data_IF_073607707583
#
_entry.id   IF_073607707583
#
_cell.length_a   1.000
_cell.length_b   1.000
_cell.length_c   1.000
_cell.angle_alpha   90.00
_cell.angle_beta   90.00
_cell.angle_gamma   90.00
#
_symmetry.space_group_name_H-M   'P 1'
#
loop_
_entity.id
_entity.type
_entity.pdbx_description
1 polymer ?
#
# COMPACT_ATOMS: atom_id res chain seq x y z
N UNK A 1 -21.46 -31.64 11.54
CA UNK A 1 -21.89 -30.88 10.10
C UNK A 1 -21.48 -29.41 10.61
N UNK A 2 -19.91 -29.24 9.15
CA UNK A 2 -19.71 -27.85 9.25
C UNK A 2 -20.83 -26.73 8.85
N UNK A 3 -20.49 -25.82 9.65
CA UNK A 3 -20.72 -24.75 9.75
C UNK A 3 -21.32 -23.88 8.58
N UNK A 4 -19.91 -23.23 7.77
CA UNK A 4 -19.91 -22.84 6.76
C UNK A 4 -18.82 -23.54 5.63
N UNK A 5 -19.26 -23.22 4.70
CA UNK A 5 -18.06 -23.13 3.01
C UNK A 5 -16.89 -23.25 3.61
N UNK A 6 -16.56 -21.44 3.57
CA UNK A 6 -15.00 -21.35 3.71
C UNK A 6 -14.98 -19.99 4.82
N UNK A 7 -14.23 -20.41 5.96
CA UNK A 7 -13.55 -19.88 6.64
C UNK A 7 -12.67 -18.78 6.30
N UNK A 8 -13.18 -17.61 6.45
CA UNK A 8 -12.08 -16.44 5.59
C UNK A 8 -11.08 -15.74 6.68
N UNK A 9 -9.94 -15.83 6.91
CA UNK A 9 -8.63 -15.55 7.68
C UNK A 9 -8.11 -14.25 7.24
N UNK A 10 -8.82 -12.92 7.91
CA UNK A 10 -8.15 -11.64 7.65
C UNK A 10 -9.47 -10.78 7.17
N UNK A 11 -9.76 -10.03 6.64
CA UNK A 11 -11.21 -9.06 6.94
C UNK A 11 -10.12 -7.75 5.74
N UNK A 12 -9.31 -7.96 5.49
CA UNK A 12 -8.51 -7.00 4.66
C UNK A 12 -9.08 -6.93 2.86
N UNK A 13 -8.52 -6.63 1.78
CA UNK A 13 -9.59 -6.53 0.75
C UNK A 13 -9.31 -7.71 0.00
N UNK A 14 -8.49 -8.69 0.15
CA UNK A 14 -8.52 -9.99 -0.13
C UNK A 14 -9.58 -10.94 0.26
N UNK A 15 -9.56 -10.90 1.27
CA UNK A 15 -10.28 -11.71 2.37
C UNK A 15 -11.96 -11.28 2.03
N UNK A 16 -11.89 -9.85 2.05
CA UNK A 16 -13.78 -9.24 2.29
C UNK A 16 -14.15 -9.49 0.66
N UNK A 17 -13.50 -9.19 -0.75
CA UNK A 17 -13.26 -9.62 -1.55
C UNK A 17 -13.94 -10.78 -1.88
N UNK A 18 -12.86 -12.01 -1.20
CA UNK A 18 -13.49 -13.56 -1.53
C UNK A 18 -14.91 -13.67 -0.71
N UNK A 19 -15.29 -13.24 0.61
CA UNK A 19 -16.06 -13.51 1.15
C UNK A 19 -17.21 -12.86 0.07
N UNK A 20 -17.38 -11.90 -0.27
CA UNK A 20 -18.22 -11.24 -1.04
C UNK A 20 -18.59 -11.77 -2.20
N UNK A 21 -17.56 -12.61 -3.37
CA UNK A 21 -17.78 -13.46 -4.20
C UNK A 21 -18.43 -14.72 -4.23
N UNK A 22 -18.15 -15.61 -2.80
CA UNK A 22 -18.34 -16.72 -2.72
C UNK A 22 -19.48 -16.66 -2.09
N UNK A 23 -19.83 -15.70 -1.46
CA UNK A 23 -21.39 -15.49 -0.74
C UNK A 23 -22.61 -14.82 -1.60
N UNK A 24 -22.00 -14.97 -3.02
CA UNK A 24 -22.74 -14.10 -3.61
C UNK A 24 -23.11 -15.15 -4.49
N UNK A 25 -22.32 -16.76 -5.14
CA UNK A 25 -22.00 -18.04 -5.26
C UNK A 25 -23.14 -18.81 -4.60
N UNK A 26 -23.67 -18.32 -3.38
CA UNK A 26 -24.64 -18.45 -2.26
C UNK A 26 -23.46 -19.70 -1.37
N UNK A 27 -22.85 -19.51 -1.19
CA UNK A 27 -21.68 -20.13 0.04
C UNK A 27 -21.98 -19.48 1.25
N UNK A 28 -21.90 -20.32 2.10
CA UNK A 28 -21.58 -19.47 3.95
C UNK A 28 -20.21 -19.29 4.02
N UNK A 29 -19.65 -18.04 4.72
CA UNK A 29 -18.40 -17.30 4.70
C UNK A 29 -18.57 -17.31 5.96
N UNK A 30 -17.67 -17.73 7.13
CA UNK A 30 -17.47 -16.53 8.50
C UNK A 30 -15.87 -15.90 8.06
N UNK A 31 -15.85 -14.71 8.76
CA UNK A 31 -14.61 -13.78 8.66
C UNK A 31 -14.23 -13.82 9.49
N UNK A 32 -12.92 -13.83 10.44
CA UNK A 32 -12.04 -13.71 11.52
C UNK A 32 -11.13 -12.93 11.07
N UNK A 33 -10.74 -11.85 12.16
CA UNK A 33 -9.58 -10.61 12.13
C UNK A 33 -9.22 -10.49 13.30
N UNK A 34 -7.74 -10.53 13.77
CA UNK A 34 -7.85 -10.74 14.88
C UNK A 34 -7.39 -9.00 15.27
N UNK A 35 -8.00 -8.25 14.64
CA UNK A 35 -8.25 -6.92 15.27
C UNK A 35 -8.88 -6.87 15.36
N UNK A 36 -9.71 -5.81 15.87
CA UNK A 36 -10.88 -5.02 16.98
C UNK A 36 -11.40 -4.55 15.76
N UNK A 37 -11.33 -4.63 14.46
CA UNK A 37 -12.31 -3.84 13.44
C UNK A 37 -11.94 -4.58 11.91
N UNK A 38 -12.73 -4.38 11.07
CA UNK A 38 -12.54 -5.33 9.42
C UNK A 38 -12.06 -4.04 8.56
N UNK A 39 -11.74 -4.35 8.09
CA UNK A 39 -11.21 -3.31 6.63
C UNK A 39 -9.25 -4.07 6.43
N UNK A 40 -8.55 -4.76 7.27
CA UNK A 40 -7.50 -4.54 7.34
C UNK A 40 -6.37 -3.32 6.78
N UNK A 41 -5.73 -2.65 6.43
CA UNK A 41 -4.86 -2.06 6.35
C UNK A 41 -5.32 -0.91 5.50
N UNK A 42 -6.53 -1.09 4.63
CA UNK A 42 -7.78 0.22 4.64
C UNK A 42 -8.83 1.03 5.65
N UNK A 43 -8.65 0.42 6.86
CA UNK A 43 -9.55 0.63 7.96
C UNK A 43 -8.89 2.39 8.44
N UNK A 44 -10.31 2.66 7.67
CA UNK A 44 -9.97 4.21 8.30
C UNK A 44 -11.20 4.56 10.14
N UNK A 45 -10.07 5.40 11.04
CA UNK A 45 -10.92 5.78 12.03
C UNK A 45 -11.64 7.04 11.84
N UNK A 46 -12.73 7.36 12.59
CA UNK A 46 -13.63 8.77 12.49
C UNK A 46 -12.97 9.58 13.36
N UNK A 47 -11.97 10.74 13.12
CA UNK A 47 -11.40 11.49 14.29
C UNK A 47 -12.15 13.16 14.04
N UNK A 48 -12.82 13.59 14.42
CA UNK A 48 -13.76 14.90 14.37
C UNK A 48 -14.31 14.73 13.47
N UNK A 49 -14.99 13.70 12.73
CA UNK A 49 -15.39 13.73 11.72
C UNK A 49 -14.59 13.80 10.16
N UNK A 50 -13.32 13.30 10.49
CA UNK A 50 -12.01 13.33 9.66
C UNK A 50 -11.97 11.84 9.62
N UNK A 51 -11.98 10.63 8.27
CA UNK A 51 -11.87 9.68 7.95
C UNK A 51 -10.06 9.69 8.24
N UNK A 52 -9.54 9.48 9.17
CA UNK A 52 -7.83 9.01 9.35
C UNK A 52 -7.54 7.93 8.67
N UNK A 53 -6.68 7.54 7.52
CA UNK A 53 -6.46 6.25 7.04
C UNK A 53 -5.34 5.67 8.05
N UNK A 54 -5.68 4.67 8.81
CA UNK A 54 -4.89 4.30 10.41
C UNK A 54 -4.03 3.57 9.80
N UNK A 55 -3.44 3.17 9.15
CA UNK A 55 -2.54 2.23 8.35
C UNK A 55 -1.88 2.99 7.08
N UNK A 56 -1.65 4.25 7.11
CA UNK A 56 -1.25 4.96 5.98
C UNK A 56 -2.00 5.28 4.68
N UNK A 57 -1.54 6.36 3.96
CA UNK A 57 -2.30 7.13 2.92
C UNK A 57 -2.65 6.34 1.80
N UNK A 58 -3.63 5.92 1.78
CA UNK A 58 -4.29 4.68 0.73
C UNK A 58 -5.35 5.67 0.07
N UNK A 59 -4.62 5.45 -1.44
CA UNK A 59 -5.77 6.33 -2.62
C UNK A 59 -6.02 4.71 -3.65
N UNK A 60 -7.16 4.29 -3.99
CA UNK A 60 -7.67 3.74 -4.73
C UNK A 60 -7.19 4.46 -6.50
N UNK A 61 -6.39 3.15 -7.12
CA UNK A 61 -6.03 3.62 -8.71
C UNK A 61 -6.33 2.21 -9.18
N UNK A 62 -6.72 2.30 -10.73
CA UNK A 62 -6.67 0.93 -11.41
C UNK A 62 -6.54 1.53 -12.98
N UNK A 63 -5.82 1.05 -13.65
CA UNK A 63 -6.62 0.60 -15.49
C UNK A 63 -7.51 -0.02 -15.55
N UNK A 64 -7.98 -1.06 -14.50
CA UNK A 64 -8.98 -2.01 -14.68
C UNK A 64 -9.97 -1.85 -14.77
N UNK A 65 -10.97 -1.47 -15.76
CA UNK A 65 -11.90 -1.04 -15.73
C UNK A 65 -13.18 -1.85 -14.89
N UNK A 66 -12.84 -3.16 -15.04
CA UNK A 66 -14.03 -4.09 -14.61
C UNK A 66 -13.91 -3.53 -12.83
N UNK A 67 -12.37 -4.20 -12.04
CA UNK A 67 -11.97 -3.98 -10.51
C UNK A 67 -12.17 -2.49 -10.31
N UNK A 68 -12.57 -1.31 -11.63
CA UNK A 68 -13.04 0.15 -10.98
C UNK A 68 -14.87 0.17 -10.87
N UNK A 69 -15.41 -0.15 -11.75
CA UNK A 69 -16.77 -0.60 -11.76
C UNK A 69 -16.88 -1.67 -10.77
N UNK A 70 -16.54 -2.65 -10.09
CA UNK A 70 -16.83 -3.59 -9.19
C UNK A 70 -16.65 -2.27 -7.87
N UNK A 71 -15.28 -2.23 -7.33
CA UNK A 71 -15.60 -0.74 -6.01
C UNK A 71 -16.79 -0.39 -5.74
N UNK A 72 -17.19 0.82 -7.25
CA UNK A 72 -17.66 1.89 -7.18
C UNK A 72 -19.23 1.08 -7.06
N UNK A 73 -19.48 -0.33 -7.62
CA UNK A 73 -20.62 -1.15 -7.06
C UNK A 73 -21.37 -0.93 -5.47
N UNK A 74 -20.46 -0.67 -4.84
CA UNK A 74 -20.74 -0.68 -3.08
C UNK A 74 -20.54 0.55 -2.42
N UNK A 75 -19.77 1.20 -2.91
CA UNK A 75 -19.42 2.81 -2.78
C UNK A 75 -19.12 3.74 -3.63
N UNK A 76 -19.47 5.01 -3.82
CA UNK A 76 -19.52 6.11 -5.16
C UNK A 76 -17.77 6.64 -4.25
N UNK A 77 -16.83 6.96 -5.69
CA UNK A 77 -15.24 7.68 -5.29
C UNK A 77 -15.87 9.06 -5.80
N UNK A 78 -14.78 9.46 -5.05
CA UNK A 78 -14.62 11.05 -5.52
C UNK A 78 -13.62 10.94 -6.57
N UNK A 79 -13.22 12.84 -6.73
CA UNK A 79 -12.38 13.00 -7.58
C UNK A 79 -10.99 13.55 -7.51
N UNK A 80 -10.96 13.03 -6.42
CA UNK A 80 -9.07 12.92 -5.62
C UNK A 80 -8.21 12.36 -6.65
N UNK A 81 -7.21 13.32 -6.87
CA UNK A 81 -6.00 13.51 -7.76
C UNK A 81 -4.55 13.00 -6.76
N UNK A 82 -4.18 12.20 -7.19
CA UNK A 82 -3.01 12.12 -5.84
C UNK A 82 -1.81 13.19 -6.83
N UNK A 83 -1.50 14.04 -6.15
CA UNK A 83 -0.06 15.18 -6.24
C UNK A 83 0.48 15.10 -5.40
N UNK A 84 1.49 14.64 -4.36
CA UNK A 84 2.15 14.47 -3.65
C UNK A 84 3.21 15.59 -3.59
N UNK A 85 3.76 16.31 -2.47
CA UNK A 85 4.93 17.24 -2.66
C UNK A 85 5.92 16.37 -1.97
N UNK A 86 6.97 16.80 -2.23
CA UNK A 86 8.79 16.93 -1.59
C UNK A 86 9.14 17.79 -0.67
N UNK A 87 9.51 17.67 0.79
CA UNK A 87 10.01 18.79 1.31
C UNK A 87 11.34 18.63 1.39
N UNK A 88 12.39 19.21 1.56
CA UNK A 88 13.93 18.89 1.40
C UNK A 88 14.40 20.50 2.20
N UNK A 89 14.27 20.50 3.28
CA UNK A 89 14.87 21.68 3.65
C UNK A 89 13.88 22.96 3.95
N UNK A 90 12.70 22.98 3.74
CA UNK A 90 11.45 23.74 3.57
C UNK A 90 11.82 24.04 1.97
N UNK A 91 12.35 23.76 1.36
CA UNK A 91 12.19 23.69 -0.30
C UNK A 91 10.96 22.70 -0.80
N UNK A 92 10.27 23.49 -1.35
CA UNK A 92 8.75 22.53 -2.30
C UNK A 92 9.40 21.85 -3.36
N UNK A 93 9.31 20.63 -3.67
CA UNK A 93 8.62 20.27 -4.89
C UNK A 93 7.48 19.13 -5.47
N UNK A 94 7.53 19.07 -6.85
CA UNK A 94 5.99 18.58 -7.08
C UNK A 94 6.76 17.62 -7.58
N UNK A 95 5.52 16.28 -6.97
CA UNK A 95 5.61 14.93 -7.56
C UNK A 95 4.73 14.52 -8.12
N UNK A 96 4.75 13.56 -9.42
CA UNK A 96 6.15 12.50 -9.55
C UNK A 96 6.88 13.38 -10.28
N UNK A 97 8.45 13.20 -10.57
CA UNK A 97 9.45 13.39 -10.72
C UNK A 97 8.64 13.64 -12.37
N UNK A 98 8.82 15.53 -12.43
CA UNK A 98 7.67 15.95 -14.17
C UNK A 98 8.50 17.29 -14.24
N UNK A 99 7.98 18.01 -15.15
CA UNK A 99 8.90 19.21 -15.41
C UNK A 99 8.34 20.28 -14.41
N UNK A 100 7.65 20.40 -13.65
CA UNK A 100 7.61 21.12 -12.28
C UNK A 100 8.65 20.87 -11.16
N UNK A 101 9.05 19.51 -11.20
CA UNK A 101 10.08 19.29 -10.58
C UNK A 101 11.51 19.92 -10.93
N UNK A 102 11.61 19.82 -12.26
CA UNK A 102 12.92 20.10 -13.24
C UNK A 102 12.97 21.64 -12.98
N UNK A 103 11.87 22.35 -13.34
CA UNK A 103 11.39 23.64 -13.27
C UNK A 103 12.25 24.34 -11.49
N UNK A 104 11.63 23.42 -10.96
CA UNK A 104 11.56 24.20 -9.43
C UNK A 104 13.08 23.24 -8.73
N UNK A 105 13.70 22.37 -9.58
CA UNK A 105 15.19 22.32 -8.92
C UNK A 105 16.04 23.21 -10.18
N UNK A 106 15.52 22.99 -11.48
CA UNK A 106 16.99 23.28 -12.30
C UNK A 106 16.51 25.34 -13.06
N UNK A 107 15.92 25.63 -12.94
CA UNK A 107 15.19 26.55 -14.03
C UNK A 107 14.69 26.18 -15.57
N UNK A 108 14.84 25.08 -15.88
CA UNK A 108 14.25 24.77 -17.32
C UNK A 108 13.15 24.56 -17.60
N UNK A 109 12.93 24.89 -18.81
CA UNK A 109 11.39 25.08 -19.26
C UNK A 109 10.92 24.15 -20.23
N UNK A 110 11.65 23.66 -20.79
CA UNK A 110 11.36 22.57 -21.74
C UNK A 110 11.82 20.88 -21.76
N UNK A 111 11.13 20.27 -21.90
CA UNK A 111 11.64 19.01 -21.89
C UNK A 111 13.34 18.50 -22.75
N UNK A 112 13.66 19.07 -23.44
CA UNK A 112 14.97 19.03 -24.19
C UNK A 112 15.97 19.40 -22.95
N UNK A 113 16.08 20.53 -22.13
CA UNK A 113 16.57 20.96 -21.13
C UNK A 113 16.60 20.16 -20.14
N UNK A 114 15.61 19.73 -19.80
CA UNK A 114 15.45 18.49 -18.63
C UNK A 114 16.10 17.24 -19.03
N UNK A 115 15.63 16.72 -20.12
CA UNK A 115 16.82 15.63 -20.79
C UNK A 115 18.05 15.60 -20.63
N UNK A 116 18.62 16.88 -21.70
CA UNK A 116 20.08 17.31 -21.71
C UNK A 116 20.80 17.55 -19.93
N UNK A 117 19.89 17.81 -19.47
CA UNK A 117 20.81 18.19 -17.97
C UNK A 117 20.74 17.00 -17.16
N UNK A 118 19.89 15.71 -17.19
CA UNK A 118 19.63 14.29 -16.40
C UNK A 118 20.78 13.79 -17.49
N UNK A 119 21.17 13.86 -18.41
CA UNK A 119 21.92 13.26 -19.23
C UNK A 119 23.22 13.60 -19.23
N UNK A 120 23.46 14.80 -18.92
CA UNK A 120 25.25 15.48 -18.30
C UNK A 120 25.60 14.84 -17.06
N UNK A 121 24.53 14.57 -15.98
CA UNK A 121 24.41 14.51 -14.91
C UNK A 121 25.01 12.85 -14.52
N UNK A 122 24.29 12.34 -15.25
CA UNK A 122 24.41 10.86 -15.39
C UNK A 122 26.28 10.53 -16.46
N UNK A 123 26.25 11.41 -17.30
CA UNK A 123 27.09 11.21 -17.92
C UNK A 123 28.94 11.09 -16.68
N UNK A 124 28.89 12.29 -16.54
CA UNK A 124 29.18 12.85 -15.08
C UNK A 124 29.96 11.98 -13.96
N UNK A 125 28.69 10.76 -13.97
CA UNK A 125 29.19 10.24 -13.11
C UNK A 125 29.69 8.11 -13.65
N UNK A 126 29.87 8.68 -15.04
CA UNK A 126 30.17 7.39 -16.04
C UNK A 126 29.79 6.30 -16.04
N UNK A 127 27.91 6.41 -15.68
CA UNK A 127 26.81 5.25 -15.26
C UNK A 127 26.72 4.97 -16.62
N UNK A 128 27.17 3.49 -17.39
CA UNK A 128 26.41 3.17 -18.24
C UNK A 128 25.31 2.10 -18.18
N UNK A 129 25.89 1.07 -17.22
CA UNK A 129 24.48 0.03 -16.40
C UNK A 129 24.03 0.20 -14.60
N UNK A 130 23.66 0.69 -14.77
CA UNK A 130 23.31 0.60 -13.39
C UNK A 130 23.25 -0.59 -12.49
N UNK A 131 24.14 -0.44 -11.67
CA UNK A 131 24.29 -1.32 -10.81
C UNK A 131 23.60 -1.72 -9.26
N UNK A 132 23.10 -0.65 -9.11
CA UNK A 132 22.47 -0.27 -8.15
C UNK A 132 20.95 0.63 -7.99
N UNK A 133 20.63 0.68 -6.64
CA UNK A 133 19.54 2.03 -6.58
C UNK A 133 19.89 3.19 -6.70
N UNK A 134 21.25 3.84 -6.28
CA UNK A 134 21.94 4.88 -6.61
C UNK A 134 22.03 5.14 -8.16
N UNK A 135 22.71 4.17 -8.58
CA UNK A 135 22.97 4.57 -10.21
C UNK A 135 21.30 4.76 -11.16
N UNK A 136 21.20 3.38 -10.63
CA UNK A 136 19.34 3.78 -11.04
C UNK A 136 18.88 4.92 -11.06
N UNK A 137 18.93 5.41 -9.87
CA UNK A 137 18.04 6.44 -9.96
C UNK A 137 18.38 7.70 -10.46
N UNK A 138 20.43 7.92 -10.56
CA UNK A 138 20.76 8.93 -11.00
C UNK A 138 20.76 8.99 -12.50
N UNK A 139 20.14 8.05 -13.35
CA UNK A 139 20.24 7.59 -14.71
C UNK A 139 18.71 7.83 -15.19
N UNK A 140 18.06 7.90 -14.12
CA UNK A 140 16.21 8.58 -14.71
C UNK A 140 16.25 9.93 -14.14
N UNK A 141 16.56 10.02 -13.38
CA UNK A 141 16.44 11.62 -12.92
C UNK A 141 17.52 12.77 -12.72
N UNK A 142 18.47 12.31 -12.64
CA UNK A 142 20.25 12.83 -12.46
C UNK A 142 20.43 13.08 -10.98
N UNK A 143 21.71 13.32 -10.81
CA UNK A 143 22.26 13.47 -9.38
C UNK A 143 21.55 14.37 -8.40
N UNK A 144 21.47 15.29 -8.99
CA UNK A 144 20.62 16.95 -8.20
C UNK A 144 19.54 16.22 -7.79
N UNK A 145 18.76 15.44 -7.93
CA UNK A 145 17.29 15.21 -7.90
C UNK A 145 17.71 14.12 -6.95
N UNK A 146 18.51 12.95 -7.55
CA UNK A 146 18.73 11.40 -6.43
C UNK A 146 19.02 12.53 -5.17
N UNK A 147 20.28 13.34 -4.69
CA UNK A 147 20.41 13.43 -3.35
C UNK A 147 19.68 14.66 -3.07
N UNK A 148 18.75 15.31 -3.32
CA UNK A 148 17.56 15.65 -2.87
C UNK A 148 16.43 15.53 -2.35
N UNK A 149 16.21 14.77 -3.12
CA UNK A 149 14.71 13.90 -3.02
C UNK A 149 14.32 12.36 -3.23
N UNK A 150 15.14 11.59 -3.48
CA UNK A 150 15.42 10.09 -3.13
C UNK A 150 16.24 9.49 -2.04
N UNK A 151 17.41 10.27 -2.07
CA UNK A 151 18.20 9.34 -1.52
C UNK A 151 18.05 9.12 -0.11
N UNK A 152 17.85 9.93 0.74
CA UNK A 152 17.59 10.03 2.07
C UNK A 152 16.53 9.46 2.35
N UNK A 153 15.42 10.20 1.60
CA UNK A 153 14.14 9.06 1.96
C UNK A 153 14.21 8.10 1.41
N UNK A 154 14.78 7.42 0.66
CA UNK A 154 14.93 5.66 0.37
C UNK A 154 15.41 5.10 1.68
N UNK A 155 17.17 5.49 1.75
CA UNK A 155 17.20 5.84 3.15
C UNK A 155 16.71 5.08 4.59
N UNK A 156 15.49 6.37 4.47
CA UNK A 156 14.93 6.05 5.37
C UNK A 156 13.85 5.27 5.47
N UNK A 157 13.08 4.61 4.43
CA UNK A 157 12.31 3.84 4.35
C UNK A 157 12.59 2.24 3.91
N UNK A 158 14.24 2.33 3.63
CA UNK A 158 14.88 0.56 3.74
C UNK A 158 15.48 0.41 4.74
N UNK A 159 15.90 1.64 5.92
CA UNK A 159 17.12 1.24 6.86
C UNK A 159 18.53 1.26 6.22
N UNK A 160 18.67 1.30 4.59
CA UNK A 160 20.17 1.03 4.51
C UNK A 160 20.33 1.82 3.20
N UNK A 161 21.87 1.89 3.18
CA UNK A 161 22.61 2.80 1.90
C UNK A 161 21.55 2.78 0.64
N UNK A 162 21.43 3.51 -0.24
CA UNK A 162 21.06 3.49 -1.78
C UNK A 162 21.77 2.28 -2.25
N UNK A 163 23.22 2.58 -2.26
CA UNK A 163 23.99 1.78 -2.79
C UNK A 163 24.34 0.49 -2.52
N UNK A 164 23.97 0.14 -1.74
CA UNK A 164 23.37 -1.35 -1.28
C UNK A 164 22.17 -2.26 -1.51
N UNK A 165 21.48 -1.20 -2.08
CA UNK A 165 20.15 -1.49 -2.62
C UNK A 165 19.60 -2.00 -3.96
N UNK A 166 19.21 -3.22 -4.61
CA UNK A 166 18.67 -3.24 -5.86
C UNK A 166 18.08 -2.30 -6.98
N UNK A 167 18.40 -2.07 -7.69
CA UNK A 167 18.32 -1.16 -8.81
C UNK A 167 16.78 -1.15 -9.48
N UNK A 168 16.19 -2.49 -9.33
CA UNK A 168 14.58 -2.83 -9.30
C UNK A 168 14.06 -1.74 -8.49
N UNK A 169 14.25 -1.87 -7.32
CA UNK A 169 13.43 -0.80 -6.28
C UNK A 169 12.96 0.26 -6.82
N UNK A 170 13.48 1.01 -7.28
CA UNK A 170 13.38 2.10 -8.07
C UNK A 170 13.32 2.18 -9.47
N UNK A 171 13.14 1.37 -10.35
CA UNK A 171 13.09 0.85 -11.46
C UNK A 171 11.77 1.45 -12.60
N UNK A 172 10.85 1.45 -11.81
CA UNK A 172 9.24 2.56 -11.54
C UNK A 172 8.85 3.53 -11.38
N UNK A 173 9.98 4.22 -10.77
CA UNK A 173 10.14 5.68 -10.68
C UNK A 173 9.50 6.50 -11.98
N UNK A 174 8.05 6.85 -11.38
CA UNK A 174 7.53 7.66 -12.55
C UNK A 174 8.46 9.03 -12.99
N UNK A 175 8.98 9.27 -14.12
CA UNK A 175 9.44 10.58 -14.90
C UNK A 175 8.90 10.39 -15.73
N UNK A 176 8.39 11.87 -16.02
CA UNK A 176 7.54 12.44 -16.96
C UNK A 176 8.24 13.77 -17.44
N UNK A 177 8.28 14.04 -18.75
CA UNK A 177 8.51 15.46 -19.08
C UNK A 177 7.45 16.30 -20.16
N UNK A 178 6.33 16.01 -18.73
CA UNK A 178 5.18 16.82 -18.92
C UNK A 178 5.02 17.49 -17.76
N UNK A 179 4.09 18.52 -17.99
CA UNK A 179 3.38 19.33 -16.87
C UNK A 179 2.32 18.91 -15.88
N UNK A 180 2.55 17.70 -15.34
CA UNK A 180 1.48 17.01 -14.67
C UNK A 180 1.59 16.18 -13.86
N UNK A 181 1.18 16.98 -12.15
CA UNK A 181 1.50 16.47 -11.20
C UNK A 181 0.41 15.12 -10.78
N UNK A 182 -0.10 14.16 -11.62
CA UNK A 182 -0.88 13.68 -11.28
C UNK A 182 0.42 11.97 -10.91
N UNK A 183 0.15 11.76 -9.46
CA UNK A 183 1.36 10.49 -9.55
C UNK A 183 1.19 9.40 -10.26
N UNK A 184 -0.05 9.27 -10.32
CA UNK A 184 -0.60 7.05 -11.07
C UNK A 184 -0.60 7.97 -13.10
N UNK A 185 -0.39 6.81 -13.39
CA UNK A 185 -1.00 6.53 -14.80
C UNK A 185 -1.75 6.21 -15.14
N UNK A 186 -2.44 5.66 -14.06
CA UNK A 186 -4.17 4.74 -13.99
C UNK A 186 -5.09 5.58 -14.34
N UNK A 187 -6.08 5.02 -15.29
CA UNK A 187 -7.36 5.77 -15.61
C UNK A 187 -8.48 6.21 -14.81
N UNK A 188 -8.11 5.52 -13.72
CA UNK A 188 -9.54 5.97 -12.49
C UNK A 188 -8.05 5.90 -11.14
N UNK A 189 -8.93 6.78 -10.37
CA UNK A 189 -8.47 6.79 -9.10
C UNK A 189 -9.55 7.60 -8.22
N UNK A 190 -9.66 7.74 -6.98
CA UNK A 190 -10.18 8.29 -6.25
C UNK A 190 -10.34 7.70 -4.75
N UNK A 191 -10.69 8.15 -3.98
CA UNK A 191 -11.49 7.82 -2.33
C UNK A 191 -12.85 7.18 -2.15
N UNK A 192 -13.12 6.19 -1.30
CA UNK A 192 -14.54 5.73 -1.53
C UNK A 192 -15.19 6.78 -0.19
N UNK A 193 -16.44 7.90 -1.04
CA UNK A 193 -17.07 8.90 0.05
C UNK A 193 -17.30 8.51 1.03
N UNK A 194 -17.34 8.95 2.62
CA UNK A 194 -17.01 8.35 3.24
C UNK A 194 -16.61 7.43 4.18
N UNK A 195 -15.48 7.22 3.21
CA UNK A 195 -14.11 6.20 3.67
C UNK A 195 -13.66 5.31 3.40
N UNK A 196 -12.78 4.64 4.06
CA UNK A 196 -13.07 2.99 2.96
C UNK A 196 -13.82 2.21 4.07
N UNK A 197 -13.80 2.17 4.94
CA UNK A 197 -14.88 1.24 5.86
C UNK A 197 -16.05 1.23 5.08
N UNK A 198 -16.35 2.28 4.18
CA UNK A 198 -18.40 1.77 3.52
C UNK A 198 -17.64 0.88 2.51
N UNK A 199 -16.70 0.87 1.88
CA UNK A 199 -16.16 -0.51 0.78
C UNK A 199 -16.70 -1.64 1.34
N UNK A 200 -15.50 -1.97 2.88
CA UNK A 200 -15.21 -3.12 3.39
C UNK A 200 -17.03 -3.90 3.88
N UNK A 201 -17.79 -2.77 4.12
CA UNK A 201 -18.97 -2.79 5.13
C UNK A 201 -19.89 -3.43 4.07
N UNK A 202 -19.68 -2.75 2.19
CA UNK A 202 -20.79 -3.49 1.41
C UNK A 202 -20.21 -4.51 0.83
N UNK A 203 -18.85 -4.82 1.06
CA UNK A 203 -18.53 -6.23 0.61
C UNK A 203 -18.53 -7.33 1.60
N UNK A 204 -18.97 -6.72 2.96
CA UNK A 204 -19.27 -8.08 4.11
C UNK A 204 -20.42 -7.94 4.36
N UNK A 205 -21.40 -7.33 3.41
CA UNK A 205 -22.77 -7.13 3.91
C UNK A 205 -23.62 -8.22 4.02
N UNK A 206 -24.11 -8.79 5.10
CA UNK A 206 -24.75 -10.07 5.40
C UNK A 206 -24.03 -11.51 5.53
N UNK A 207 -22.37 -11.34 5.32
CA UNK A 207 -21.37 -12.13 5.72
C UNK A 207 -21.61 -11.79 7.50
N UNK A 208 -21.03 -13.38 8.10
CA UNK A 208 -20.49 -13.40 9.65
C UNK A 208 -19.49 -13.02 9.70
N UNK A 209 -19.21 -12.13 10.54
CA UNK A 209 -17.78 -11.65 10.51
C UNK A 209 -16.97 -11.20 12.47
N UNK A 210 -16.43 -12.04 12.50
CA UNK A 210 -15.70 -11.65 14.37
C UNK A 210 -14.34 -11.02 14.11
N UNK A 211 -14.75 -9.99 14.96
CA UNK A 211 -13.38 -9.46 15.30
C UNK A 211 -12.49 -9.64 16.45
N UNK A 212 -11.57 -9.13 16.52
CA UNK A 212 -10.47 -9.88 17.98
C UNK A 212 -10.40 -11.22 17.89
N UNK A 213 -10.52 -12.31 17.00
CA UNK A 213 -10.37 -13.46 16.59
C UNK A 213 -9.43 -13.73 15.80
N UNK A 214 -8.01 -14.40 17.19
CA UNK A 214 -6.80 -14.35 16.89
C UNK A 214 -6.86 -16.14 15.83
N UNK A 215 -6.51 -16.29 14.63
CA UNK A 215 -6.89 -17.80 14.43
C UNK A 215 -6.11 -18.83 14.78
N UNK A 216 -4.66 -18.56 15.18
CA UNK A 216 -3.41 -19.13 16.26
C UNK A 216 -3.84 -19.52 17.45
N UNK A 217 -4.70 -18.46 18.20
CA UNK A 217 -4.76 -18.74 19.60
C UNK A 217 -5.71 -20.28 19.75
N UNK A 218 -6.16 -20.49 18.76
CA UNK A 218 -7.48 -21.90 18.50
C UNK A 218 -7.91 -22.45 17.41
N UNK A 219 -6.58 -22.73 16.53
CA UNK A 219 -6.47 -23.17 15.16
C UNK A 219 -7.74 -24.17 14.93
N UNK A 220 -7.66 -25.32 15.80
CA UNK A 220 -8.29 -26.67 15.73
C UNK A 220 -9.93 -26.50 15.62
N UNK A 221 -10.35 -24.95 17.21
CA UNK A 221 -11.86 -24.85 16.61
C UNK A 221 -11.79 -23.82 15.33
N UNK A 222 -10.95 -23.20 14.88
CA UNK A 222 -11.63 -22.70 13.94
C UNK A 222 -11.51 -23.70 12.37
N UNK A 223 -10.60 -24.26 12.40
CA UNK A 223 -10.40 -25.28 10.99
C UNK A 223 -11.97 -26.38 11.15
N UNK A 224 -12.49 -26.52 11.97
CA UNK A 224 -13.48 -27.21 12.33
C UNK A 224 -14.94 -26.72 11.96
N UNK A 225 -14.84 -25.29 12.23
CA UNK A 225 -16.05 -24.53 11.90
C UNK A 225 -16.48 -24.59 9.61
N UNK A 226 -15.53 -24.79 9.38
CA UNK A 226 -15.62 -24.42 7.89
C UNK A 226 -14.52 -25.54 7.11
N UNK A 227 -15.16 -25.52 5.65
CA UNK A 227 -15.26 -27.10 4.65
C UNK A 227 -13.65 -26.62 4.39
N UNK A 228 -13.15 -25.16 3.85
CA UNK A 228 -12.38 -25.03 3.22
C UNK A 228 -11.60 -23.43 3.95
N UNK A 229 -10.57 -23.02 3.87
CA UNK A 229 -10.11 -21.60 4.37
C UNK A 229 -9.32 -21.22 3.79
N UNK A 230 -9.76 -19.69 3.50
CA UNK A 230 -8.98 -18.51 2.94
C UNK A 230 -7.89 -17.80 4.22
N UNK A 231 -6.88 -17.95 3.49
CA UNK A 231 -5.70 -17.47 4.43
C UNK A 231 -5.08 -16.34 3.83
N UNK A 232 -5.10 -15.13 4.86
CA UNK A 232 -4.72 -13.68 3.94
C UNK A 232 -3.19 -13.42 4.76
N UNK A 233 -2.87 -13.87 5.81
CA UNK A 233 -1.59 -14.10 7.13
C UNK A 233 -0.56 -13.98 6.29
N UNK A 234 0.43 -13.99 7.47
CA UNK A 234 1.97 -14.71 6.94
C UNK A 234 2.07 -16.14 6.73
N UNK A 235 2.46 -16.59 5.39
CA UNK A 235 2.60 -18.07 5.34
C UNK A 235 3.66 -18.80 5.96
N UNK A 236 4.70 -17.56 6.51
CA UNK A 236 5.53 -19.01 7.38
C UNK A 236 5.14 -19.02 8.94
N UNK A 237 4.36 -18.03 9.49
CA UNK A 237 3.78 -18.47 10.28
C UNK A 237 2.40 -19.76 9.94
N UNK A 238 1.82 -19.46 9.34
CA UNK A 238 0.93 -20.53 8.79
C UNK A 238 1.62 -21.74 9.30
N UNK A 239 2.53 -22.01 8.70
CA UNK A 239 3.54 -23.24 9.16
C UNK A 239 4.45 -23.72 9.98
N UNK A 240 4.10 -22.93 11.30
CA UNK A 240 5.64 -22.70 12.24
C UNK A 240 6.13 -22.11 12.14
N UNK A 241 7.00 -21.45 10.67
CA UNK A 241 8.23 -20.73 10.69
C UNK A 241 9.31 -22.01 10.59
N UNK A 242 8.70 -23.42 9.58
CA UNK A 242 9.58 -24.81 9.32
C UNK A 242 10.63 -23.81 8.77
N UNK A 243 10.73 -23.11 7.45
CA UNK A 243 11.71 -22.65 6.84
C UNK A 243 12.83 -21.48 7.29
N UNK A 244 11.89 -21.36 8.16
CA UNK A 244 12.55 -19.69 9.00
C UNK A 244 11.65 -18.78 8.64
N UNK A 245 12.08 -17.33 9.52
CA UNK A 245 11.13 -16.66 9.17
C UNK A 245 11.20 -14.85 8.09
N UNK A 246 10.51 -14.76 7.56
CA UNK A 246 10.16 -14.34 5.97
C UNK A 246 10.70 -12.92 7.00
N UNK A 247 11.33 -12.64 5.82
CA UNK A 247 11.45 -10.23 6.74
C UNK A 247 10.76 -9.51 5.65
N UNK A 248 10.11 -8.66 7.06
CA UNK A 248 9.51 -7.54 6.32
C UNK A 248 9.43 -5.81 6.90
N UNK A 249 9.32 -5.15 6.35
CA UNK A 249 9.29 -3.36 6.79
C UNK A 249 8.25 -3.37 7.30
N UNK A 250 7.77 -2.78 8.30
CA UNK A 250 7.16 -1.60 8.84
C UNK A 250 6.40 -0.52 8.79
N UNK A 251 5.25 0.22 9.27
CA UNK A 251 5.55 1.56 9.44
C UNK A 251 5.00 2.24 11.04
N UNK A 252 5.05 3.39 11.36
CA UNK A 252 4.51 3.39 12.89
C UNK A 252 4.19 4.68 12.09
N UNK A 253 2.69 5.29 13.06
CA UNK A 253 2.07 6.44 12.96
C UNK A 253 2.00 7.25 13.54
N UNK A 254 2.07 8.26 14.44
CA UNK A 254 1.96 9.21 15.58
C UNK A 254 1.17 9.96 14.89
N UNK A 255 -0.33 10.54 15.37
CA UNK A 255 -1.24 11.06 15.07
C UNK A 255 -1.41 12.34 15.89
N UNK A 256 -2.17 13.38 15.22
CA UNK A 256 -2.12 14.30 16.24
C UNK A 256 -3.81 15.16 15.69
N UNK A 257 -4.25 15.84 16.19
CA UNK A 257 -5.14 16.69 16.21
C UNK A 257 -5.09 18.09 16.44
N UNK A 258 -5.37 18.92 15.02
CA UNK A 258 -4.74 19.96 15.24
C UNK A 258 -5.58 21.59 15.47
N UNK A 259 -5.84 22.46 16.38
CA UNK A 259 -6.71 23.38 16.00
C UNK A 259 -6.45 23.96 15.02
N UNK A 260 -6.47 23.85 13.96
CA UNK A 260 -6.25 24.67 12.66
C UNK A 260 -7.28 24.17 11.27
N UNK A 261 -7.34 24.95 10.33
CA UNK A 261 -8.45 24.66 9.27
C UNK A 261 -7.12 23.83 8.20
N UNK A 262 -6.04 24.38 7.70
CA UNK A 262 -4.65 23.84 6.99
C UNK A 262 -3.98 23.42 7.35
N UNK A 263 -3.28 22.32 7.97
CA UNK A 263 -1.72 22.53 8.27
C UNK A 263 -0.56 22.57 7.19
N UNK A 264 -0.90 21.74 6.13
CA UNK A 264 0.41 21.93 4.70
C UNK A 264 -0.59 22.00 3.37
N UNK A 265 -1.64 22.25 3.27
CA UNK A 265 -2.11 22.59 1.88
C UNK A 265 -2.36 21.50 0.87
N UNK A 266 -1.62 19.85 1.74
CA UNK A 266 -2.02 18.64 0.62
C UNK A 266 -2.13 17.75 1.53
N UNK A 267 -2.96 16.42 0.88
CA UNK A 267 -2.64 15.30 1.12
C UNK A 267 -1.41 14.38 1.76
N UNK A 268 -0.62 14.95 1.26
CA UNK A 268 0.67 13.88 1.51
C UNK A 268 1.85 14.70 0.74
N UNK A 269 2.41 14.76 2.37
CA UNK A 269 3.76 15.85 1.53
C UNK A 269 5.13 14.64 2.25
N UNK A 270 6.01 14.57 1.60
CA UNK A 270 7.38 13.69 1.81
C UNK A 270 8.52 14.35 2.20
N UNK A 271 8.87 14.26 3.38
CA UNK A 271 9.84 14.83 3.84
C UNK A 271 11.17 13.91 3.48
N UNK A 272 12.47 14.18 2.83
CA UNK A 272 13.42 13.61 2.09
C UNK A 272 14.53 14.08 2.27
N UNK A 273 14.30 14.63 3.61
CA UNK A 273 15.53 14.80 4.43
C UNK A 273 15.74 14.32 5.92
N UNK A 274 16.84 13.84 6.13
CA UNK A 274 17.13 13.01 6.93
C UNK A 274 16.94 13.83 8.66
N UNK A 275 16.99 15.66 8.27
CA UNK A 275 16.75 15.94 9.56
C UNK A 275 15.39 15.77 10.16
N UNK A 276 14.45 14.98 8.91
CA UNK A 276 13.22 14.83 9.57
C UNK A 276 12.92 13.33 9.64
N UNK A 277 12.71 12.56 11.09
CA UNK A 277 12.89 11.14 11.31
C UNK A 277 11.31 10.39 10.31
N UNK A 278 11.01 11.12 10.47
CA UNK A 278 9.59 10.29 9.12
C UNK A 278 9.66 11.05 7.77
N UNK A 279 9.05 9.70 7.08
CA UNK A 279 9.02 10.01 5.77
C UNK A 279 7.84 10.51 5.12
N UNK A 280 6.76 11.19 5.87
CA UNK A 280 6.03 11.69 5.58
C UNK A 280 5.37 12.47 6.30
N UNK A 281 4.14 13.72 6.07
CA UNK A 281 3.16 13.41 6.81
C UNK A 281 2.09 13.60 6.07
N UNK A 282 0.68 12.93 6.53
CA UNK A 282 -0.44 12.71 6.09
C UNK A 282 -1.74 13.84 6.43
N UNK A 283 -2.03 14.52 5.91
CA UNK A 283 -3.55 15.36 6.69
C UNK A 283 -4.04 15.03 5.89
N UNK A 284 -5.47 13.87 6.60
CA UNK A 284 -6.09 13.40 6.26
C UNK A 284 -7.65 13.57 5.45
N UNK A 285 -7.63 15.24 5.94
CA UNK A 285 -8.93 15.82 5.82
C UNK A 285 -9.07 15.94 4.32
N UNK A 286 -7.71 16.37 3.26
CA UNK A 286 -7.64 16.32 2.11
C UNK A 286 -8.28 15.34 1.31
N UNK A 287 -8.22 14.11 2.02
CA UNK A 287 -8.47 13.05 0.83
C UNK A 287 -9.58 13.16 0.25
N UNK A 288 -11.01 14.15 1.43
CA UNK A 288 -12.17 14.00 1.05
C UNK A 288 -12.85 15.58 1.32
N UNK A 289 -12.80 16.61 0.04
CA UNK A 289 -12.58 17.74 0.04
C UNK A 289 -14.76 18.32 0.63
N UNK A 290 -15.02 17.14 0.00
CA UNK A 290 -16.18 16.95 -0.40
C UNK A 290 -17.00 16.83 1.25
N UNK A 291 -16.36 16.25 1.89
CA UNK A 291 -16.56 15.93 3.75
C UNK A 291 -16.98 17.18 4.90
N UNK A 292 -18.06 17.08 5.16
CA UNK A 292 -18.63 18.30 6.14
C UNK A 292 -17.49 18.77 6.81
N UNK A 293 -16.55 17.93 7.39
CA UNK A 293 -15.57 17.88 8.24
C UNK A 293 -14.58 18.88 7.58
N UNK A 294 -14.01 19.34 6.33
CA UNK A 294 -13.01 20.08 5.64
C UNK A 294 -13.15 21.15 6.06
N UNK A 295 -14.06 22.03 6.16
CA UNK A 295 -14.39 23.09 6.33
C UNK A 295 -13.71 23.73 7.97
N UNK A 296 -13.79 22.61 8.52
CA UNK A 296 -13.79 22.95 10.16
C UNK A 296 -12.30 23.49 10.44
N UNK A 297 -12.49 24.58 11.93
CA UNK A 297 -11.18 24.34 11.91
C UNK A 297 -10.31 23.66 12.92
N UNK A 298 -9.86 22.40 12.62
CA UNK A 298 -9.95 21.54 12.79
C UNK A 298 -8.86 20.47 11.61
N UNK A 299 -7.91 20.55 11.91
CA UNK A 299 -7.60 19.21 11.11
C UNK A 299 -6.73 17.81 11.62
N UNK A 300 -6.56 16.75 11.27
CA UNK A 300 -5.75 15.41 11.65
C UNK A 300 -4.78 14.85 10.66
N UNK A 301 -3.36 15.17 11.52
CA UNK A 301 -2.22 14.73 10.79
C UNK A 301 -1.54 13.33 11.54
N UNK A 302 -1.18 12.86 10.17
CA UNK A 302 -0.13 11.43 11.07
C UNK A 302 0.60 11.68 9.89
N UNK A 303 2.58 11.36 10.90
CA UNK A 303 3.80 11.17 10.70
C UNK A 303 4.02 10.18 10.78
N UNK A 304 4.35 9.24 9.66
CA UNK A 304 4.77 8.08 8.99
C UNK A 304 6.66 7.26 9.35
N UNK A 305 6.84 6.67 9.95
CA UNK A 305 7.74 6.24 10.35
C UNK A 305 8.30 5.13 9.61
N UNK A 306 9.08 4.69 8.62
CA UNK A 306 9.47 3.52 8.38
C UNK A 306 10.63 2.77 9.59
N UNK A 307 10.12 1.95 9.64
CA UNK A 307 10.66 0.32 10.83
C UNK A 307 11.16 -0.85 10.65
N UNK A 308 11.58 -1.48 10.86
CA UNK A 308 12.03 -3.13 10.67
C UNK A 308 11.24 -3.84 11.70
N UNK A 309 10.75 -4.78 10.76
CA UNK A 309 9.39 -5.51 11.35
C UNK A 309 10.02 -6.45 12.57
N UNK A 310 9.40 -6.06 13.62
CA UNK A 310 9.48 -7.66 14.40
C UNK A 310 8.00 -8.01 15.07
N UNK A 311 8.16 -9.54 15.93
CA UNK A 311 7.23 -9.93 16.46
C UNK A 311 6.47 -8.64 16.85
N UNK A 312 4.93 -9.01 17.15
CA UNK A 312 4.06 -7.77 17.78
C UNK A 312 3.88 -6.64 16.66
N UNK A 313 4.35 -6.78 16.51
CA UNK A 313 3.90 -5.24 15.15
C UNK A 313 3.24 -5.59 13.68
N UNK A 314 2.58 -5.38 13.15
CA UNK A 314 2.20 -5.19 12.06
C UNK A 314 2.96 -5.39 10.73
N UNK A 315 3.09 -6.41 9.81
CA UNK A 315 3.87 -6.42 8.51
C UNK A 315 2.99 -5.78 7.64
N UNK A 316 3.87 -4.82 6.91
CA UNK A 316 3.26 -4.09 5.57
C UNK A 316 3.83 -4.32 4.18
N UNK A 317 5.35 -4.43 4.45
CA UNK A 317 6.15 -4.95 2.87
C UNK A 317 6.60 -5.67 3.50
N UNK A 318 6.60 -7.09 2.55
CA UNK A 318 7.64 -8.04 2.52
C UNK A 318 8.91 -7.77 1.51
N UNK A 319 9.99 -8.34 2.15
CA UNK A 319 11.50 -8.03 1.61
C UNK A 319 11.81 -8.77 0.61
N UNK A 320 11.55 -8.16 -0.44
CA UNK A 320 11.71 -8.57 -2.18
C UNK A 320 13.83 -9.19 -1.85
N UNK A 321 14.36 -9.72 -1.52
CA UNK A 321 15.30 -9.70 -1.38
C UNK A 321 15.90 -11.49 -2.13
N UNK A 322 16.90 -11.85 -2.55
CA UNK A 322 16.92 -13.58 -3.41
C UNK A 322 17.16 -14.30 -2.07
N UNK A 323 17.38 -14.07 -0.75
CA UNK A 323 17.27 -14.78 0.25
C UNK A 323 15.69 -15.20 1.25
N UNK A 324 15.31 -14.34 0.93
CA UNK A 324 13.44 -14.37 1.38
C UNK A 324 12.80 -15.31 0.03
N UNK A 325 13.42 -14.63 -1.14
CA UNK A 325 12.83 -15.60 -2.50
C UNK A 325 13.13 -17.03 -1.99
N UNK A 326 13.80 -17.61 -2.12
CA UNK A 326 14.47 -19.09 -1.95
C UNK A 326 13.72 -19.76 -0.47
N UNK A 327 13.64 -19.16 0.69
CA UNK A 327 12.58 -19.32 1.89
C UNK A 327 10.78 -19.23 1.44
N UNK A 328 10.55 -18.07 0.60
CA UNK A 328 9.28 -18.25 0.09
C UNK A 328 9.18 -19.53 -0.92
N UNK A 329 10.21 -19.47 -1.56
CA UNK A 329 9.33 -20.78 -2.38
C UNK A 329 9.35 -21.87 -2.05
N UNK A 330 9.90 -22.22 -1.32
CA UNK A 330 9.76 -23.97 -0.23
C UNK A 330 8.18 -23.20 0.46
N UNK A 331 7.90 -22.34 0.73
CA UNK A 331 6.70 -21.98 1.42
C UNK A 331 5.32 -22.26 0.67
N UNK A 332 5.56 -21.55 -0.65
CA UNK A 332 4.81 -21.92 -1.55
C UNK A 332 4.82 -23.25 -2.13
N UNK A 333 5.75 -24.07 -2.46
CA UNK A 333 5.97 -25.58 -2.76
C UNK A 333 4.71 -26.46 -1.73
N UNK A 334 4.82 -25.79 -0.32
CA UNK A 334 3.86 -26.65 0.57
C UNK A 334 3.10 -26.50 0.77
N UNK A 335 2.70 -25.02 0.64
CA UNK A 335 1.29 -24.09 0.60
C UNK A 335 0.54 -25.10 -0.78
N UNK A 336 1.20 -25.53 -2.06
CA UNK A 336 0.56 -26.00 -2.50
C UNK A 336 -0.02 -27.54 -2.54
N UNK A 337 0.50 -28.33 -1.53
CA UNK A 337 -0.17 -29.83 -0.80
C UNK A 337 -1.60 -28.97 -0.09
N UNK A 338 -1.92 -28.24 0.33
CA UNK A 338 -2.73 -27.69 1.06
C UNK A 338 -4.08 -27.67 0.74
N UNK A 339 -4.96 -29.10 0.19
CA UNK A 339 -6.02 -29.12 -0.94
C UNK A 339 -7.24 -28.51 -0.27
N UNK A 340 -7.36 -27.97 1.14
CA UNK A 340 -8.59 -26.92 1.08
C UNK A 340 -7.94 -25.51 1.96
N UNK A 341 -6.75 -25.21 1.76
CA UNK A 341 -6.33 -24.24 2.13
C UNK A 341 -6.49 -23.28 0.86
N UNK A 342 -6.36 -21.90 0.67
CA UNK A 342 -6.48 -21.23 -0.06
C UNK A 342 -5.56 -19.72 0.31
N UNK A 343 -4.18 -19.46 -0.24
CA UNK A 343 -3.33 -19.01 0.37
C UNK A 343 -3.66 -17.17 -0.73
N UNK A 344 -3.57 -16.47 -0.12
CA UNK A 344 -3.93 -14.95 -0.83
C UNK A 344 -4.29 -13.95 0.14
N UNK A 345 -3.86 -12.79 -0.97
CA UNK A 345 -3.52 -11.67 -0.58
C UNK A 345 -1.46 -11.50 -0.40
N UNK A 346 -1.21 -9.78 0.12
CA UNK A 346 0.01 -10.02 0.62
C UNK A 346 0.89 -11.02 0.96
N UNK A 347 0.40 -10.76 2.11
CA UNK A 347 1.71 -11.67 3.35
C UNK A 347 1.66 -13.32 3.03
N UNK A 348 0.53 -13.88 2.62
CA UNK A 348 0.23 -15.59 2.28
C UNK A 348 0.91 -15.57 0.49
N UNK A 349 0.92 -14.19 -0.08
CA UNK A 349 1.71 -14.32 -1.02
C UNK A 349 3.17 -13.85 -1.38
N UNK A 350 3.65 -13.18 0.38
CA UNK A 350 4.73 -12.61 0.07
C UNK A 350 5.36 -11.75 -0.85
N UNK A 351 4.11 -10.78 -1.54
CA UNK A 351 4.36 -9.93 -2.56
C UNK A 351 3.55 -8.57 -2.21
N UNK A 352 4.11 -7.81 -2.95
CA UNK A 352 3.41 -6.54 -2.51
C UNK A 352 2.68 -6.35 -4.03
N UNK A 353 1.37 -6.15 -3.48
CA UNK A 353 0.02 -5.40 -4.29
C UNK A 353 -0.15 -4.39 -4.07
N UNK A 354 -0.95 -3.24 -4.88
CA UNK A 354 -1.50 -2.38 -4.60
C UNK A 354 -3.31 -2.58 -4.35
N UNK A 355 -3.98 -1.93 -3.96
CA UNK A 355 -5.15 -2.48 -3.86
C UNK A 355 -6.37 -3.10 -4.82
N UNK A 356 -6.13 -2.48 -6.31
CA UNK A 356 -6.34 -3.12 -7.20
C UNK A 356 -5.95 -4.35 -7.79
N UNK A 357 -4.20 -4.70 -7.53
CA UNK A 357 -3.93 -5.93 -7.77
C UNK A 357 -4.80 -7.07 -7.11
N UNK A 358 -4.77 -6.52 -5.82
CA UNK A 358 -5.22 -7.35 -4.60
C UNK A 358 -6.98 -8.19 -4.98
N UNK A 359 -7.79 -7.29 -5.59
CA UNK A 359 -9.35 -7.33 -5.93
C UNK A 359 -8.95 -8.18 -7.38
N UNK A 360 -8.04 -7.50 -8.18
CA UNK A 360 -7.81 -8.64 -9.41
C UNK A 360 -7.53 -9.99 -9.08
N UNK A 361 -6.58 -9.88 -8.40
CA UNK A 361 -6.43 -11.59 -8.09
C UNK A 361 -6.57 -12.53 -7.31
N UNK A 362 -7.48 -11.58 -6.14
CA UNK A 362 -8.98 -12.38 -5.65
C UNK A 362 -9.71 -12.96 -6.62
N UNK A 363 -10.44 -12.28 -7.61
CA UNK A 363 -11.58 -12.17 -8.43
C UNK A 363 -11.01 -13.77 -9.37
N UNK A 364 -9.84 -13.60 -9.59
CA UNK A 364 -8.75 -14.40 -10.39
C UNK A 364 -8.91 -16.23 -9.09
N UNK A 365 -8.53 -15.73 -8.39
CA UNK A 365 -8.51 -17.09 -7.70
C UNK A 365 -9.82 -17.30 -7.42
N UNK A 366 -10.87 -17.22 -6.85
CA UNK A 366 -12.28 -16.95 -6.69
C UNK A 366 -12.65 -17.51 -8.33
N UNK A 367 -12.51 -17.53 -9.48
CA UNK A 367 -13.04 -18.23 -10.37
C UNK A 367 -12.18 -19.40 -10.72
N UNK A 368 -11.09 -19.37 -10.86
CA UNK A 368 -10.45 -21.25 -10.90
C UNK A 368 -11.13 -21.73 -9.35
N UNK A 369 -10.93 -21.28 -8.02
CA UNK A 369 -12.00 -22.33 -7.47
C UNK A 369 -13.89 -22.41 -7.65
N UNK A 370 -14.46 -21.63 -8.05
CA UNK A 370 -15.45 -21.99 -8.00
C UNK A 370 -15.76 -22.88 -9.63
N UNK A 371 -14.65 -23.24 -10.43
CA UNK A 371 -14.89 -23.94 -11.60
C UNK A 371 -14.19 -25.33 -11.39
N UNK A 372 -13.83 -25.53 -10.14
CA UNK A 372 -13.69 -26.97 -9.29
C UNK A 372 -14.53 -27.61 -8.66
#
# INVERSE_FOLDING_TARGET
>A
MMKYDYLIIGSGLYGATFAHLAAKAGNKCLVIDKRPQLGGNIYCEAVEGIHVHKYGAHIFHTSNKSVWDFVNSFVPFNRYTNSPVANFHGKLFSLPFNMNTFYQMWGVTTPAQAVAKIEQQKKERGIAEPKNLEEQAISLVGRDIYETLVKEYTEKQWGRPCAELPAFIIKRLPVRFTFDNNYFNDAYQGIPIGGYNRLTDGLLFGIDAICGADYFADREKWNGMAEKIVFTGKIDEFFGYKFGKLEYRTVRFETETLDMQNFQGNAVVNYTSHNEPFTRIIEHKHFEPENPAYSQNKTVISKEYSTEWHEGVEPFYPVNDAKNAEVYKKYRELAETQNKVIFGGRLAEYKYYDMDDVIEKCMKDWEEENER
#
